data_IF_704296338758
#
_entry.id   IF_704296338758
#
_cell.length_a   1.000
_cell.length_b   1.000
_cell.length_c   1.000
_cell.angle_alpha   90.00
_cell.angle_beta   90.00
_cell.angle_gamma   90.00
#
_symmetry.space_group_name_H-M   'P 1'
#
loop_
_entity.id
_entity.type
_entity.pdbx_description
1 polymer ?
2 polymer ?
3 non-polymer ?
4 non-polymer ?
5 water ?
#
loop_
_entity_poly.entity_id
_entity_poly.type
_entity_poly.pdbx_seq_one_letter_code
_entity_poly.pdbx_strand_id
2 'polyribonucleotide' 'UUUUGAUUUU' ?
#
# COMPACT_ATOMS: atom_id res chain seq x y z
N UNK A 11 8.57 30.98 10.38
CA UNK A 11 8.63 29.52 10.48
C UNK A 11 7.32 28.93 10.96
N UNK A 12 7.16 27.61 10.77
CA UNK A 12 5.90 26.94 11.12
C UNK A 12 5.62 27.06 12.61
N UNK A 13 6.68 27.04 13.43
CA UNK A 13 6.51 27.15 14.87
C UNK A 13 5.85 28.46 15.28
N UNK A 14 5.99 29.51 14.47
CA UNK A 14 5.34 30.79 14.73
C UNK A 14 4.02 30.95 14.01
N UNK A 15 3.65 30.00 13.16
CA UNK A 15 2.36 29.97 12.49
C UNK A 15 1.32 29.14 13.21
N UNK A 16 1.76 28.16 14.00
CA UNK A 16 0.85 27.28 14.73
C UNK A 16 1.23 27.29 16.21
N UNK A 17 0.27 26.92 17.03
CA UNK A 17 0.56 26.48 18.37
C UNK A 17 0.88 25.00 18.30
N UNK A 18 2.14 24.59 18.49
CA UNK A 18 2.45 23.16 18.38
C UNK A 18 1.70 22.35 19.42
N UNK A 19 1.31 21.14 19.02
CA UNK A 19 0.51 20.31 19.91
C UNK A 19 1.41 19.60 20.94
N UNK A 20 0.76 19.17 22.02
CA UNK A 20 1.46 18.44 23.06
C UNK A 20 2.02 17.13 22.49
N UNK A 21 3.24 16.74 22.86
CA UNK A 21 3.79 15.46 22.35
C UNK A 21 2.90 14.26 22.63
N UNK A 22 2.23 14.22 23.78
CA UNK A 22 1.36 13.10 24.07
C UNK A 22 0.15 13.10 23.15
N UNK A 23 -0.38 14.28 22.83
CA UNK A 23 -1.46 14.38 21.86
C UNK A 23 -1.03 13.82 20.51
N UNK A 24 0.19 14.16 20.08
CA UNK A 24 0.66 13.66 18.79
C UNK A 24 0.84 12.16 18.81
N UNK A 25 1.57 11.64 19.81
CA UNK A 25 1.88 10.21 19.84
C UNK A 25 0.59 9.38 19.95
N UNK A 26 -0.36 9.82 20.76
CA UNK A 26 -1.58 9.03 20.90
C UNK A 26 -2.42 9.10 19.64
N UNK A 27 -2.55 10.27 19.00
CA UNK A 27 -3.44 10.38 17.86
C UNK A 27 -2.85 9.89 16.54
N UNK A 28 -1.54 9.87 16.39
CA UNK A 28 -0.94 9.48 15.11
C UNK A 28 -0.33 8.09 15.13
N UNK A 29 -0.44 7.37 16.25
CA UNK A 29 -0.07 5.96 16.25
C UNK A 29 -0.75 5.23 15.09
N UNK A 30 0.02 4.47 14.31
CA UNK A 30 -0.51 3.94 13.06
C UNK A 30 -0.95 2.48 13.15
N UNK A 31 -1.22 1.96 14.36
CA UNK A 31 -1.90 0.67 14.43
C UNK A 31 -3.19 0.75 13.61
N UNK A 32 -3.41 -0.16 12.64
CA UNK A 32 -4.54 0.05 11.73
C UNK A 32 -5.90 -0.05 12.39
N UNK A 33 -6.04 -0.94 13.37
CA UNK A 33 -7.28 -1.17 14.09
C UNK A 33 -7.09 -0.57 15.47
N UNK A 34 -7.78 0.54 15.72
CA UNK A 34 -7.51 1.30 16.94
C UNK A 34 -8.83 1.93 17.36
N UNK A 35 -9.34 1.46 18.50
CA UNK A 35 -10.55 2.01 19.07
C UNK A 35 -10.16 3.06 20.11
N UNK A 36 -11.12 3.91 20.44
CA UNK A 36 -10.93 4.94 21.44
C UNK A 36 -10.47 6.29 20.94
N UNK A 37 -10.05 6.41 19.66
CA UNK A 37 -9.55 7.69 19.11
C UNK A 37 -10.69 8.39 18.38
N UNK A 38 -11.48 9.16 19.14
CA UNK A 38 -12.72 9.76 18.66
C UNK A 38 -12.55 11.17 18.09
N UNK A 39 -11.30 11.62 17.88
CA UNK A 39 -11.04 12.93 17.28
C UNK A 39 -10.13 12.72 16.08
N UNK A 40 -10.33 13.54 15.04
CA UNK A 40 -9.47 13.58 13.87
C UNK A 40 -8.58 14.82 13.99
N UNK A 41 -7.29 14.63 13.74
CA UNK A 41 -6.32 15.73 13.76
C UNK A 41 -5.75 15.94 12.37
N UNK A 42 -5.53 17.21 12.00
CA UNK A 42 -5.08 17.56 10.66
C UNK A 42 -4.04 18.66 10.79
N UNK A 43 -2.82 18.40 10.34
CA UNK A 43 -1.76 19.42 10.29
C UNK A 43 -1.56 19.79 8.82
N UNK A 44 -1.55 21.08 8.51
CA UNK A 44 -1.46 21.45 7.11
C UNK A 44 -0.40 22.51 6.89
N UNK A 45 0.13 22.51 5.68
CA UNK A 45 1.00 23.55 5.15
C UNK A 45 0.45 24.04 3.83
N UNK A 46 0.43 25.36 3.64
CA UNK A 46 0.11 25.97 2.37
C UNK A 46 1.39 26.58 1.81
N UNK A 47 1.75 26.16 0.59
CA UNK A 47 2.95 26.58 -0.11
C UNK A 47 2.60 27.10 -1.50
N UNK A 48 3.53 27.84 -2.08
CA UNK A 48 3.45 28.23 -3.49
C UNK A 48 3.76 27.04 -4.39
N UNK A 49 3.76 27.28 -5.71
CA UNK A 49 4.19 26.27 -6.67
C UNK A 49 5.63 25.83 -6.41
N UNK A 50 6.45 26.72 -5.87
CA UNK A 50 7.84 26.39 -5.53
C UNK A 50 7.90 25.88 -4.10
N UNK A 51 8.38 24.66 -3.86
CA UNK A 51 8.44 24.15 -2.47
C UNK A 51 9.57 24.73 -1.65
N UNK A 52 10.50 25.46 -2.27
CA UNK A 52 11.61 26.06 -1.54
C UNK A 52 11.12 27.17 -0.63
N UNK A 53 11.78 27.30 0.51
CA UNK A 53 11.40 28.27 1.51
C UNK A 53 10.37 27.71 2.46
N UNK A 54 10.14 28.42 3.57
CA UNK A 54 9.07 28.03 4.48
C UNK A 54 7.71 28.16 3.81
N UNK A 55 6.68 27.55 4.36
CA UNK A 55 5.34 27.68 3.77
C UNK A 55 4.80 29.10 3.93
N UNK A 56 3.77 29.39 3.14
CA UNK A 56 3.02 30.64 3.31
C UNK A 56 2.26 30.63 4.62
N UNK A 57 1.68 29.49 4.98
CA UNK A 57 1.02 29.42 6.29
C UNK A 57 0.95 27.95 6.69
N UNK A 58 0.60 27.72 7.95
CA UNK A 58 0.48 26.36 8.46
C UNK A 58 -0.51 26.38 9.60
N UNK A 59 -1.30 25.30 9.72
CA UNK A 59 -2.35 25.29 10.73
C UNK A 59 -2.55 23.88 11.27
N UNK A 60 -3.12 23.81 12.48
CA UNK A 60 -3.56 22.55 13.06
C UNK A 60 -5.05 22.65 13.32
N UNK A 61 -5.81 21.69 12.79
CA UNK A 61 -7.24 21.60 12.99
C UNK A 61 -7.58 20.28 13.67
N UNK A 62 -8.65 20.28 14.44
CA UNK A 62 -9.13 19.04 15.05
C UNK A 62 -10.64 19.05 15.03
N UNK A 63 -11.23 17.87 15.03
CA UNK A 63 -12.68 17.77 15.15
C UNK A 63 -13.10 16.39 15.61
N UNK A 64 -14.19 16.34 16.36
CA UNK A 64 -14.69 15.05 16.84
C UNK A 64 -15.23 14.22 15.67
N UNK A 65 -14.95 12.92 15.68
CA UNK A 65 -15.49 12.04 14.64
C UNK A 65 -17.02 12.09 14.65
N UNK A 66 -17.64 11.98 15.83
CA UNK A 66 -19.09 12.02 15.94
C UNK A 66 -19.53 13.22 16.77
N UNK A 67 -20.73 13.78 16.50
CA UNK A 67 -21.71 13.33 15.51
C UNK A 67 -21.80 14.19 14.23
N UNK A 68 -21.07 15.31 14.12
CA UNK A 68 -21.26 16.27 13.04
C UNK A 68 -20.03 16.31 12.16
N UNK A 69 -20.14 15.75 10.95
CA UNK A 69 -19.03 15.80 10.00
C UNK A 69 -18.72 17.22 9.55
N UNK A 70 -19.69 18.15 9.65
CA UNK A 70 -19.42 19.54 9.30
C UNK A 70 -18.29 20.14 10.12
N UNK A 71 -18.02 19.59 11.31
CA UNK A 71 -16.92 20.06 12.14
C UNK A 71 -15.70 19.13 12.09
N UNK A 72 -15.66 18.19 11.15
CA UNK A 72 -14.40 17.46 10.95
C UNK A 72 -13.32 18.43 10.47
N UNK A 73 -12.04 18.16 10.78
CA UNK A 73 -11.00 19.16 10.48
C UNK A 73 -10.82 19.45 9.00
N UNK A 74 -11.23 18.54 8.09
CA UNK A 74 -11.14 18.82 6.66
C UNK A 74 -12.08 19.98 6.27
N UNK A 75 -13.26 20.03 6.88
CA UNK A 75 -14.21 21.10 6.60
C UNK A 75 -13.78 22.40 7.26
N UNK A 76 -13.24 22.32 8.48
CA UNK A 76 -12.65 23.50 9.11
C UNK A 76 -11.54 24.08 8.26
N UNK A 77 -10.71 23.21 7.68
CA UNK A 77 -9.68 23.66 6.76
C UNK A 77 -10.28 24.39 5.57
N UNK A 78 -11.30 23.80 4.95
CA UNK A 78 -11.91 24.45 3.79
C UNK A 78 -12.43 25.85 4.14
N UNK A 79 -13.11 25.99 5.28
CA UNK A 79 -13.66 27.30 5.64
C UNK A 79 -12.53 28.30 5.91
N UNK A 80 -11.49 27.86 6.65
CA UNK A 80 -10.34 28.71 6.91
C UNK A 80 -9.65 29.13 5.61
N UNK A 81 -9.45 28.18 4.71
CA UNK A 81 -8.67 28.42 3.50
C UNK A 81 -9.39 29.41 2.59
N UNK A 82 -10.72 29.29 2.51
CA UNK A 82 -11.49 30.27 1.75
C UNK A 82 -11.24 31.70 2.26
N UNK A 83 -11.37 31.90 3.58
CA UNK A 83 -11.15 33.25 4.11
C UNK A 83 -9.71 33.71 3.90
N UNK A 84 -8.76 32.80 4.16
CA UNK A 84 -7.34 33.11 4.05
C UNK A 84 -6.98 33.55 2.63
N UNK A 85 -7.51 32.85 1.62
CA UNK A 85 -7.23 33.21 0.23
C UNK A 85 -7.80 34.58 -0.11
N UNK A 86 -8.95 34.93 0.47
CA UNK A 86 -9.44 36.29 0.24
C UNK A 86 -8.45 37.34 0.75
N UNK A 87 -7.72 37.05 1.82
CA UNK A 87 -6.79 38.03 2.39
C UNK A 87 -5.38 38.04 1.79
N UNK A 88 -5.11 37.23 0.76
CA UNK A 88 -3.77 37.17 0.20
C UNK A 88 -3.86 37.27 -1.32
N UNK A 89 -2.76 37.73 -1.93
CA UNK A 89 -2.74 37.88 -3.37
C UNK A 89 -2.77 36.51 -4.06
N UNK A 90 -3.69 36.37 -5.01
CA UNK A 90 -3.99 35.06 -5.59
C UNK A 90 -2.81 34.50 -6.38
N UNK A 91 -2.53 33.21 -6.17
CA UNK A 91 -1.51 32.47 -6.90
C UNK A 91 -1.81 30.99 -6.72
N UNK A 92 -1.14 30.15 -7.48
CA UNK A 92 -1.36 28.71 -7.33
C UNK A 92 -0.78 28.21 -6.01
N UNK A 93 -1.49 27.28 -5.37
CA UNK A 93 -1.14 26.76 -4.05
C UNK A 93 -0.98 25.25 -4.11
N UNK A 94 0.04 24.76 -3.42
CA UNK A 94 0.22 23.34 -3.12
C UNK A 94 0.02 23.15 -1.62
N UNK A 95 -0.97 22.34 -1.26
CA UNK A 95 -1.35 22.13 0.13
C UNK A 95 -0.96 20.72 0.51
N UNK A 96 -0.42 20.56 1.73
CA UNK A 96 -0.10 19.25 2.28
C UNK A 96 -0.85 19.09 3.60
N UNK A 97 -1.47 17.92 3.78
CA UNK A 97 -2.13 17.54 5.01
C UNK A 97 -1.44 16.31 5.60
N UNK A 98 -1.26 16.29 6.91
CA UNK A 98 -1.00 15.07 7.67
C UNK A 98 -2.22 14.85 8.55
N UNK A 99 -2.96 13.77 8.33
CA UNK A 99 -4.23 13.57 9.02
C UNK A 99 -4.18 12.25 9.79
N UNK A 100 -4.74 12.24 11.01
CA UNK A 100 -4.63 11.03 11.84
C UNK A 100 -5.53 9.90 11.33
N UNK A 101 -6.76 10.20 10.95
CA UNK A 101 -7.65 9.28 10.25
C UNK A 101 -7.87 9.78 8.83
N UNK A 102 -7.92 8.84 7.88
CA UNK A 102 -8.28 9.20 6.51
C UNK A 102 -9.73 9.71 6.47
N UNK A 103 -10.11 10.41 5.40
CA UNK A 103 -11.40 11.13 5.42
C UNK A 103 -12.61 10.21 5.37
N UNK A 104 -13.67 10.63 6.06
CA UNK A 104 -14.95 9.95 5.97
C UNK A 104 -15.58 10.24 4.61
N UNK A 105 -16.72 9.62 4.33
CA UNK A 105 -17.29 9.71 2.99
C UNK A 105 -17.74 11.14 2.68
N UNK A 106 -18.25 11.84 3.70
CA UNK A 106 -18.70 13.21 3.52
C UNK A 106 -17.54 14.16 3.26
N UNK A 107 -16.45 14.03 4.02
CA UNK A 107 -15.30 14.90 3.78
C UNK A 107 -14.61 14.57 2.48
N UNK A 108 -14.49 13.28 2.16
CA UNK A 108 -13.89 12.90 0.90
C UNK A 108 -14.65 13.53 -0.26
N UNK A 109 -15.98 13.49 -0.23
CA UNK A 109 -16.75 14.06 -1.32
C UNK A 109 -16.70 15.59 -1.34
N UNK A 110 -16.74 16.24 -0.17
CA UNK A 110 -16.66 17.70 -0.14
C UNK A 110 -15.32 18.20 -0.68
N UNK A 111 -14.22 17.56 -0.26
CA UNK A 111 -12.89 17.95 -0.73
C UNK A 111 -12.76 17.68 -2.23
N UNK A 112 -13.29 16.54 -2.70
CA UNK A 112 -13.23 16.25 -4.12
C UNK A 112 -13.96 17.30 -4.93
N UNK A 113 -15.13 17.74 -4.46
CA UNK A 113 -15.86 18.81 -5.15
C UNK A 113 -15.03 20.09 -5.18
N UNK A 114 -14.44 20.44 -4.04
CA UNK A 114 -13.62 21.65 -3.97
C UNK A 114 -12.47 21.61 -4.97
N UNK A 115 -11.73 20.50 -5.01
CA UNK A 115 -10.59 20.39 -5.92
C UNK A 115 -11.04 20.34 -7.38
N UNK A 116 -12.16 19.68 -7.65
CA UNK A 116 -12.65 19.60 -9.02
C UNK A 116 -13.09 20.96 -9.55
N UNK A 117 -13.46 21.88 -8.67
CA UNK A 117 -13.86 23.20 -9.14
C UNK A 117 -12.75 24.25 -9.10
N UNK A 118 -11.54 23.89 -8.67
CA UNK A 118 -10.47 24.88 -8.48
C UNK A 118 -9.11 24.33 -8.90
N UNK A 119 -8.76 24.47 -10.19
CA UNK A 119 -7.47 23.92 -10.66
C UNK A 119 -6.25 24.66 -10.15
N UNK A 120 -6.39 25.81 -9.47
CA UNK A 120 -5.25 26.52 -8.91
C UNK A 120 -4.72 25.90 -7.61
N UNK A 121 -5.40 24.89 -7.07
CA UNK A 121 -5.02 24.29 -5.80
C UNK A 121 -4.77 22.81 -6.03
N UNK A 122 -3.63 22.31 -5.55
CA UNK A 122 -3.37 20.88 -5.53
C UNK A 122 -3.14 20.44 -4.10
N UNK A 123 -3.47 19.17 -3.82
CA UNK A 123 -3.52 18.69 -2.44
C UNK A 123 -2.85 17.32 -2.33
N UNK A 124 -1.99 17.18 -1.32
CA UNK A 124 -1.40 15.90 -0.95
C UNK A 124 -1.85 15.59 0.47
N UNK A 125 -2.37 14.38 0.68
CA UNK A 125 -2.86 13.94 1.98
C UNK A 125 -2.05 12.73 2.42
N UNK A 126 -1.30 12.88 3.49
CA UNK A 126 -0.64 11.77 4.17
C UNK A 126 -1.52 11.35 5.33
N UNK A 127 -1.81 10.06 5.44
CA UNK A 127 -2.71 9.58 6.50
C UNK A 127 -1.97 8.60 7.40
N UNK A 128 -2.22 8.73 8.72
CA UNK A 128 -1.64 7.80 9.68
C UNK A 128 -2.38 6.47 9.66
N UNK A 129 -3.72 6.51 9.62
CA UNK A 129 -4.54 5.31 9.65
C UNK A 129 -5.67 5.45 8.62
N UNK A 130 -6.16 4.31 8.13
CA UNK A 130 -7.29 4.27 7.22
C UNK A 130 -8.57 3.99 8.00
N UNK A 131 -9.54 4.88 7.88
CA UNK A 131 -10.81 4.81 8.62
C UNK A 131 -11.80 4.00 7.79
N UNK A 132 -12.27 2.88 8.34
CA UNK A 132 -13.24 1.99 7.67
C UNK A 132 -12.78 1.58 6.27
N UNK A 133 -11.49 1.22 6.16
CA UNK A 133 -10.93 0.85 4.86
C UNK A 133 -11.62 -0.37 4.26
N UNK A 134 -12.31 -1.17 5.07
CA UNK A 134 -12.95 -2.38 4.56
C UNK A 134 -14.39 -2.15 4.12
N UNK A 135 -14.91 -0.92 4.26
CA UNK A 135 -16.30 -0.65 3.89
C UNK A 135 -16.36 -0.07 2.49
N UNK A 136 -17.18 -0.62 1.61
CA UNK A 136 -17.15 -0.17 0.20
C UNK A 136 -17.51 1.28 -0.02
N UNK A 137 -18.37 1.89 0.83
CA UNK A 137 -18.69 3.31 0.66
C UNK A 137 -17.46 4.18 0.91
N UNK A 138 -16.64 3.78 1.89
CA UNK A 138 -15.42 4.54 2.18
C UNK A 138 -14.37 4.33 1.10
N UNK A 139 -14.25 3.09 0.60
CA UNK A 139 -13.33 2.84 -0.51
C UNK A 139 -13.72 3.69 -1.72
N UNK A 140 -15.01 3.70 -2.05
CA UNK A 140 -15.50 4.46 -3.19
C UNK A 140 -15.25 5.97 -3.00
N UNK A 141 -15.49 6.49 -1.79
CA UNK A 141 -15.27 7.91 -1.57
C UNK A 141 -13.79 8.29 -1.68
N UNK A 142 -12.89 7.41 -1.21
CA UNK A 142 -11.47 7.72 -1.39
C UNK A 142 -11.08 7.67 -2.86
N UNK A 143 -11.70 6.77 -3.65
CA UNK A 143 -11.44 6.80 -5.09
C UNK A 143 -11.94 8.09 -5.73
N UNK A 144 -13.11 8.58 -5.28
CA UNK A 144 -13.64 9.85 -5.79
C UNK A 144 -12.67 10.99 -5.47
N UNK A 145 -12.13 11.00 -4.26
CA UNK A 145 -11.15 12.02 -3.91
C UNK A 145 -9.87 11.90 -4.77
N UNK A 146 -9.38 10.67 -5.00
CA UNK A 146 -8.21 10.50 -5.88
C UNK A 146 -8.48 10.97 -7.29
N UNK A 147 -9.68 10.70 -7.82
CA UNK A 147 -10.01 11.09 -9.18
C UNK A 147 -10.11 12.60 -9.35
N UNK A 148 -10.40 13.33 -8.27
CA UNK A 148 -10.37 14.78 -8.32
C UNK A 148 -8.96 15.34 -8.28
N UNK A 149 -7.94 14.49 -8.15
CA UNK A 149 -6.56 14.91 -8.22
C UNK A 149 -5.81 14.89 -6.90
N UNK A 150 -6.47 14.58 -5.79
CA UNK A 150 -5.77 14.52 -4.51
C UNK A 150 -4.78 13.36 -4.50
N UNK A 151 -3.55 13.62 -4.02
CA UNK A 151 -2.54 12.57 -3.91
C UNK A 151 -2.56 12.01 -2.50
N UNK A 152 -2.92 10.74 -2.36
CA UNK A 152 -3.10 10.16 -1.05
C UNK A 152 -2.02 9.11 -0.79
N UNK A 153 -1.35 9.23 0.35
CA UNK A 153 -0.27 8.33 0.72
C UNK A 153 -0.38 8.02 2.19
N UNK A 154 0.21 6.90 2.60
CA UNK A 154 0.30 6.55 4.01
C UNK A 154 1.51 7.22 4.62
N UNK A 155 1.36 7.78 5.83
CA UNK A 155 2.52 8.34 6.53
C UNK A 155 3.51 7.23 6.88
N UNK A 156 4.77 7.45 6.56
CA UNK A 156 5.85 6.56 6.98
C UNK A 156 6.74 7.33 7.95
N UNK A 157 7.81 6.67 8.40
CA UNK A 157 8.73 7.26 9.37
C UNK A 157 9.09 8.71 9.04
N UNK A 158 9.46 8.99 7.78
CA UNK A 158 9.88 10.35 7.41
C UNK A 158 8.76 11.36 7.63
N UNK A 159 7.52 10.97 7.37
CA UNK A 159 6.41 11.92 7.53
C UNK A 159 6.06 12.11 8.99
N UNK A 160 6.11 11.05 9.80
CA UNK A 160 5.90 11.23 11.23
C UNK A 160 6.98 12.13 11.82
N UNK A 161 8.24 11.93 11.41
CA UNK A 161 9.32 12.78 11.89
C UNK A 161 9.13 14.23 11.45
N UNK A 162 8.74 14.44 10.19
CA UNK A 162 8.50 15.80 9.71
C UNK A 162 7.36 16.46 10.47
N UNK A 163 6.27 15.72 10.70
CA UNK A 163 5.15 16.25 11.47
C UNK A 163 5.57 16.57 12.89
N UNK A 164 6.39 15.70 13.49
CA UNK A 164 6.91 15.95 14.83
C UNK A 164 7.73 17.23 14.87
N UNK A 165 8.62 17.41 13.88
CA UNK A 165 9.52 18.56 13.88
C UNK A 165 8.75 19.86 13.67
N UNK A 166 7.69 19.81 12.87
CA UNK A 166 7.01 21.05 12.46
C UNK A 166 5.85 21.44 13.36
N UNK A 167 5.11 20.46 13.87
CA UNK A 167 3.81 20.72 14.48
C UNK A 167 3.72 20.33 15.95
N UNK A 168 4.78 19.76 16.51
CA UNK A 168 4.74 19.24 17.87
C UNK A 168 5.70 20.01 18.76
N UNK A 169 5.30 20.21 20.02
CA UNK A 169 6.11 20.87 21.03
C UNK A 169 7.11 19.86 21.60
N UNK A 170 8.03 19.44 20.76
CA UNK A 170 9.00 18.42 21.13
C UNK A 170 10.15 18.89 22.00
N UNK A 171 10.28 20.22 22.19
CA UNK A 171 11.30 20.79 23.07
C UNK A 171 12.71 20.30 22.73
N UNK A 172 13.01 20.26 21.43
CA UNK A 172 14.32 19.84 20.96
C UNK A 172 14.56 18.34 20.94
N UNK A 173 13.65 17.53 21.50
CA UNK A 173 13.85 16.10 21.46
C UNK A 173 13.48 15.53 20.09
N UNK A 174 14.19 14.50 19.64
CA UNK A 174 13.88 13.91 18.33
C UNK A 174 12.64 13.02 18.38
N UNK A 175 12.05 12.83 17.20
CA UNK A 175 10.96 11.87 17.07
C UNK A 175 11.41 10.49 17.50
N UNK A 176 10.59 9.83 18.33
CA UNK A 176 10.87 8.46 18.74
C UNK A 176 9.81 7.54 18.15
N UNK A 177 10.14 6.66 17.20
CA UNK A 177 9.12 5.80 16.63
C UNK A 177 8.57 4.83 17.67
N UNK A 178 7.28 4.52 17.54
CA UNK A 178 6.65 3.50 18.35
C UNK A 178 6.88 2.12 17.76
N UNK A 179 6.63 1.11 18.59
CA UNK A 179 6.72 -0.27 18.15
C UNK A 179 5.80 -0.53 16.96
N UNK A 180 6.31 -1.27 15.98
CA UNK A 180 5.59 -1.77 14.82
C UNK A 180 5.21 -0.69 13.81
N UNK A 181 5.79 0.50 13.89
CA UNK A 181 5.54 1.51 12.85
C UNK A 181 5.75 0.96 11.44
N UNK A 182 6.83 0.22 11.13
CA UNK A 182 6.99 -0.28 9.74
C UNK A 182 5.97 -1.35 9.34
N UNK A 183 5.69 -2.30 10.23
CA UNK A 183 4.68 -3.33 9.96
C UNK A 183 3.33 -2.70 9.64
N UNK A 184 2.90 -1.77 10.48
CA UNK A 184 1.66 -1.04 10.23
C UNK A 184 1.70 -0.30 8.91
N UNK A 185 2.80 0.41 8.64
CA UNK A 185 2.92 1.14 7.38
C UNK A 185 2.72 0.21 6.18
N UNK A 186 3.39 -0.96 6.18
CA UNK A 186 3.29 -1.80 4.99
C UNK A 186 1.88 -2.35 4.80
N UNK A 187 1.21 -2.73 5.90
CA UNK A 187 -0.19 -3.17 5.77
C UNK A 187 -1.08 -2.07 5.20
N UNK A 188 -0.93 -0.85 5.73
CA UNK A 188 -1.77 0.25 5.28
C UNK A 188 -1.46 0.65 3.84
N UNK A 189 -0.18 0.67 3.46
CA UNK A 189 0.17 1.06 2.10
C UNK A 189 -0.37 0.07 1.09
N UNK A 190 -0.26 -1.23 1.39
CA UNK A 190 -0.87 -2.23 0.52
C UNK A 190 -2.39 -2.06 0.46
N UNK A 191 -3.03 -1.76 1.60
CA UNK A 191 -4.48 -1.61 1.60
C UNK A 191 -4.92 -0.40 0.78
N UNK A 192 -4.21 0.72 0.92
CA UNK A 192 -4.55 1.91 0.14
C UNK A 192 -4.35 1.65 -1.35
N UNK A 193 -3.27 0.97 -1.73
CA UNK A 193 -3.08 0.64 -3.14
C UNK A 193 -4.20 -0.25 -3.67
N UNK A 194 -4.65 -1.21 -2.85
CA UNK A 194 -5.82 -2.02 -3.19
C UNK A 194 -7.04 -1.16 -3.48
N UNK A 195 -7.43 -0.30 -2.53
CA UNK A 195 -8.72 0.35 -2.69
C UNK A 195 -8.68 1.48 -3.72
N UNK A 196 -7.51 2.12 -3.94
CA UNK A 196 -7.38 3.06 -5.04
C UNK A 196 -7.13 2.39 -6.38
N UNK A 197 -7.01 1.06 -6.39
CA UNK A 197 -6.85 0.30 -7.64
C UNK A 197 -5.60 0.74 -8.40
N UNK A 198 -4.51 0.92 -7.66
CA UNK A 198 -3.24 1.27 -8.29
C UNK A 198 -2.78 0.14 -9.20
N UNK A 199 -2.28 0.52 -10.38
CA UNK A 199 -1.81 -0.42 -11.37
C UNK A 199 -0.29 -0.31 -11.54
N UNK A 200 0.33 -1.42 -11.93
CA UNK A 200 1.77 -1.47 -12.09
C UNK A 200 2.20 -0.77 -13.37
N UNK A 201 3.30 -0.02 -13.29
CA UNK A 201 3.90 0.57 -14.47
C UNK A 201 4.24 -0.50 -15.50
N UNK A 202 3.91 -0.30 -16.77
CA UNK A 202 4.14 -1.36 -17.78
C UNK A 202 5.61 -1.69 -17.98
N UNK A 203 6.48 -0.68 -18.00
CA UNK A 203 7.91 -0.95 -18.03
C UNK A 203 8.37 -1.75 -16.84
N UNK A 204 7.86 -1.43 -15.63
CA UNK A 204 8.22 -2.18 -14.45
C UNK A 204 7.79 -3.64 -14.58
N UNK A 205 6.57 -3.88 -15.08
CA UNK A 205 6.10 -5.25 -15.26
C UNK A 205 6.99 -6.00 -16.24
N UNK A 206 7.20 -5.43 -17.42
CA UNK A 206 7.91 -6.15 -18.47
C UNK A 206 9.35 -6.45 -18.04
N UNK A 207 9.99 -5.50 -17.34
CA UNK A 207 11.36 -5.70 -16.89
C UNK A 207 11.44 -6.77 -15.81
N UNK A 208 10.47 -6.78 -14.90
CA UNK A 208 10.59 -7.71 -13.78
C UNK A 208 10.01 -9.10 -14.03
N UNK A 209 9.09 -9.26 -14.98
CA UNK A 209 8.48 -10.57 -15.19
C UNK A 209 9.03 -11.30 -16.41
N UNK A 210 9.84 -10.64 -17.23
CA UNK A 210 10.55 -11.35 -18.30
C UNK A 210 11.24 -12.59 -17.73
N UNK A 211 11.01 -13.74 -18.35
CA UNK A 211 11.52 -15.00 -17.80
C UNK A 211 12.79 -15.52 -18.48
N UNK A 212 13.49 -14.68 -19.24
CA UNK A 212 14.80 -15.09 -19.76
C UNK A 212 15.80 -15.14 -18.60
N UNK A 213 16.95 -15.80 -18.78
CA UNK A 213 17.96 -15.78 -17.71
C UNK A 213 18.27 -14.35 -17.27
N UNK A 214 18.20 -14.13 -15.96
CA UNK A 214 18.34 -12.79 -15.38
C UNK A 214 19.77 -12.27 -15.53
N UNK A 215 19.93 -11.05 -16.01
CA UNK A 215 21.26 -10.47 -16.21
C UNK A 215 21.48 -9.20 -15.40
N UNK A 216 20.43 -8.61 -14.84
CA UNK A 216 20.60 -7.39 -14.07
C UNK A 216 21.22 -7.68 -12.71
N UNK A 217 21.94 -6.68 -12.18
CA UNK A 217 22.45 -6.83 -10.83
C UNK A 217 21.41 -6.69 -9.74
N UNK A 218 20.22 -6.19 -10.10
CA UNK A 218 19.18 -5.93 -9.12
C UNK A 218 18.55 -7.24 -8.65
N UNK A 219 18.33 -7.36 -7.34
CA UNK A 219 17.46 -8.40 -6.82
C UNK A 219 16.28 -7.73 -6.15
N UNK A 220 15.14 -7.76 -6.82
CA UNK A 220 13.88 -7.20 -6.36
C UNK A 220 12.78 -8.18 -6.74
N UNK A 221 11.73 -8.27 -5.92
CA UNK A 221 10.63 -9.17 -6.19
C UNK A 221 9.33 -8.41 -6.22
N UNK A 222 8.57 -8.55 -7.32
CA UNK A 222 7.22 -8.01 -7.44
C UNK A 222 6.23 -9.16 -7.40
N UNK A 223 5.07 -8.92 -6.79
CA UNK A 223 4.13 -9.99 -6.54
C UNK A 223 2.72 -9.45 -6.72
N UNK A 224 1.96 -10.05 -7.64
CA UNK A 224 0.55 -9.75 -7.83
C UNK A 224 -0.28 -10.81 -7.12
N UNK A 225 -1.43 -10.42 -6.59
CA UNK A 225 -2.22 -11.38 -5.82
C UNK A 225 -3.71 -11.20 -6.09
N UNK A 226 -4.45 -12.31 -5.92
CA UNK A 226 -5.91 -12.31 -6.04
C UNK A 226 -6.50 -13.43 -5.18
N UNK A 227 -7.81 -13.40 -5.03
CA UNK A 227 -8.53 -14.32 -4.16
C UNK A 227 -9.78 -14.81 -4.88
N UNK A 228 -10.06 -16.10 -4.74
CA UNK A 228 -11.29 -16.71 -5.22
C UNK A 228 -11.95 -17.43 -4.06
N UNK A 229 -13.27 -17.55 -4.15
CA UNK A 229 -14.10 -18.22 -3.14
C UNK A 229 -14.78 -19.41 -3.79
N UNK A 230 -14.89 -20.52 -3.05
CA UNK A 230 -15.55 -21.70 -3.57
C UNK A 230 -17.06 -21.58 -3.35
N UNK A 231 -17.83 -21.64 -4.45
CA UNK A 231 -19.28 -21.48 -4.40
C UNK A 231 -19.91 -22.51 -5.32
N UNK A 232 -20.70 -23.42 -4.76
CA UNK A 232 -21.37 -24.48 -5.52
C UNK A 232 -20.39 -25.22 -6.44
N UNK A 233 -19.28 -25.67 -5.85
CA UNK A 233 -18.23 -26.43 -6.52
C UNK A 233 -17.47 -25.63 -7.57
N UNK A 234 -17.73 -24.33 -7.70
CA UNK A 234 -17.07 -23.50 -8.70
C UNK A 234 -16.27 -22.40 -8.00
N UNK A 235 -15.01 -22.24 -8.39
CA UNK A 235 -14.22 -21.12 -7.89
C UNK A 235 -14.70 -19.83 -8.56
N UNK A 236 -15.12 -18.86 -7.75
CA UNK A 236 -15.64 -17.60 -8.27
C UNK A 236 -14.71 -16.48 -7.83
N UNK A 237 -14.57 -15.42 -8.62
CA UNK A 237 -13.68 -14.31 -8.20
C UNK A 237 -14.23 -13.57 -7.00
N UNK A 238 -13.31 -13.01 -6.23
CA UNK A 238 -13.60 -12.13 -5.10
C UNK A 238 -12.88 -10.82 -5.41
N UNK A 239 -13.61 -9.85 -5.96
CA UNK A 239 -13.01 -8.65 -6.53
C UNK A 239 -12.32 -7.76 -5.50
N UNK A 240 -12.52 -8.01 -4.21
CA UNK A 240 -12.04 -7.09 -3.18
C UNK A 240 -10.51 -7.09 -3.09
N UNK A 241 -9.93 -8.25 -2.82
CA UNK A 241 -8.53 -8.33 -2.40
C UNK A 241 -7.69 -8.74 -3.60
N UNK A 242 -7.38 -7.75 -4.44
CA UNK A 242 -6.57 -7.95 -5.65
C UNK A 242 -5.59 -6.79 -5.75
N UNK A 243 -4.32 -7.08 -6.04
CA UNK A 243 -3.38 -5.96 -6.10
C UNK A 243 -1.97 -6.46 -6.32
N UNK A 244 -1.00 -5.57 -6.10
CA UNK A 244 0.39 -6.01 -6.20
C UNK A 244 1.24 -5.29 -5.16
N UNK A 245 2.41 -5.87 -4.90
CA UNK A 245 3.35 -5.31 -3.93
C UNK A 245 4.77 -5.68 -4.35
N UNK A 246 5.74 -5.16 -3.62
CA UNK A 246 7.14 -5.56 -3.85
C UNK A 246 7.85 -5.74 -2.52
N UNK A 247 9.05 -6.31 -2.57
CA UNK A 247 9.84 -6.48 -1.38
C UNK A 247 10.24 -5.13 -0.80
N UNK A 248 10.47 -5.13 0.52
CA UNK A 248 10.98 -3.96 1.24
C UNK A 248 12.48 -4.11 1.48
N UNK A 249 13.28 -3.24 0.85
CA UNK A 249 14.73 -3.27 1.07
C UNK A 249 15.05 -2.88 2.49
N UNK A 250 16.21 -3.30 3.02
CA UNK A 250 16.52 -3.02 4.43
C UNK A 250 16.70 -1.53 4.68
N UNK A 251 16.29 -1.11 5.88
CA UNK A 251 16.44 0.27 6.34
C UNK A 251 16.26 0.25 7.84
N UNK A 252 17.19 0.89 8.58
CA UNK A 252 17.12 0.84 10.04
C UNK A 252 15.85 1.47 10.58
N UNK A 253 15.20 2.36 9.82
CA UNK A 253 13.92 2.94 10.23
C UNK A 253 12.72 2.23 9.63
N UNK A 254 12.95 1.15 8.89
CA UNK A 254 11.88 0.32 8.37
C UNK A 254 12.12 -1.08 8.87
N UNK A 255 12.33 -2.03 7.96
CA UNK A 255 12.75 -3.36 8.38
C UNK A 255 14.26 -3.43 8.29
N UNK A 256 14.97 -3.54 9.41
CA UNK A 256 16.45 -3.46 9.35
C UNK A 256 17.08 -4.52 8.50
N UNK A 257 16.43 -5.68 8.35
CA UNK A 257 16.95 -6.75 7.48
C UNK A 257 16.10 -6.95 6.24
N UNK A 258 15.24 -5.99 5.92
CA UNK A 258 14.34 -6.12 4.80
C UNK A 258 13.13 -6.97 5.13
N UNK A 259 12.17 -6.96 4.22
CA UNK A 259 11.03 -7.88 4.30
C UNK A 259 10.70 -8.33 2.90
N UNK A 260 10.89 -9.62 2.63
CA UNK A 260 10.66 -10.14 1.28
C UNK A 260 9.18 -10.09 0.91
N UNK A 261 8.94 -10.10 -0.41
CA UNK A 261 7.60 -9.90 -0.96
C UNK A 261 6.63 -10.99 -0.51
N UNK A 262 7.09 -12.24 -0.44
CA UNK A 262 6.23 -13.33 0.01
C UNK A 262 5.75 -13.08 1.44
N UNK A 263 6.61 -12.53 2.29
CA UNK A 263 6.20 -12.25 3.67
C UNK A 263 5.20 -11.11 3.74
N UNK A 264 5.37 -10.06 2.92
CA UNK A 264 4.39 -8.96 2.91
C UNK A 264 3.03 -9.46 2.44
N UNK A 265 3.05 -10.34 1.43
CA UNK A 265 1.85 -11.02 0.95
C UNK A 265 1.17 -11.80 2.08
N UNK A 266 1.94 -12.64 2.79
CA UNK A 266 1.38 -13.40 3.90
C UNK A 266 0.79 -12.51 4.97
N UNK A 267 1.45 -11.37 5.25
CA UNK A 267 0.95 -10.44 6.25
C UNK A 267 -0.46 -9.96 5.91
N UNK A 268 -0.74 -9.79 4.61
CA UNK A 268 -2.05 -9.26 4.23
C UNK A 268 -3.21 -10.21 4.51
N UNK A 269 -2.98 -11.53 4.45
CA UNK A 269 -4.11 -12.47 4.48
C UNK A 269 -4.90 -12.38 5.78
N UNK A 270 -4.29 -12.39 6.98
CA UNK A 270 -5.11 -12.26 8.19
C UNK A 270 -5.83 -10.91 8.26
N UNK A 271 -5.19 -9.86 7.73
CA UNK A 271 -5.75 -8.52 7.73
C UNK A 271 -7.05 -8.44 6.93
N UNK A 272 -7.24 -9.36 5.97
CA UNK A 272 -8.46 -9.43 5.16
C UNK A 272 -9.65 -9.97 5.94
N UNK A 273 -9.41 -10.71 7.02
CA UNK A 273 -10.47 -11.27 7.86
C UNK A 273 -11.42 -12.15 7.05
N UNK A 274 -10.85 -13.09 6.30
CA UNK A 274 -11.66 -14.05 5.57
C UNK A 274 -12.48 -14.88 6.55
N UNK A 275 -13.72 -15.20 6.17
CA UNK A 275 -14.55 -16.05 7.02
C UNK A 275 -14.14 -17.52 6.88
N UNK A 276 -15.01 -18.42 7.33
CA UNK A 276 -14.74 -19.85 7.34
C UNK A 276 -14.95 -20.57 6.04
N UNK A 277 -15.33 -19.87 4.97
CA UNK A 277 -15.49 -20.54 3.69
C UNK A 277 -14.14 -20.91 3.10
N UNK A 278 -14.18 -21.69 2.03
CA UNK A 278 -12.96 -22.11 1.33
C UNK A 278 -12.50 -21.00 0.38
N UNK A 279 -11.23 -20.64 0.48
CA UNK A 279 -10.65 -19.59 -0.35
C UNK A 279 -9.40 -20.12 -1.05
N UNK A 280 -9.15 -19.60 -2.24
CA UNK A 280 -7.92 -19.87 -2.97
C UNK A 280 -7.24 -18.53 -3.20
N UNK A 281 -6.03 -18.39 -2.66
CA UNK A 281 -5.25 -17.16 -2.77
C UNK A 281 -4.09 -17.44 -3.71
N UNK A 282 -4.00 -16.64 -4.77
CA UNK A 282 -3.02 -16.88 -5.82
C UNK A 282 -2.06 -15.71 -5.85
N UNK A 283 -0.77 -16.02 -5.98
CA UNK A 283 0.22 -14.98 -6.18
C UNK A 283 1.04 -15.29 -7.44
N UNK A 284 1.36 -14.23 -8.15
CA UNK A 284 2.22 -14.27 -9.33
C UNK A 284 3.45 -13.47 -8.95
N UNK A 285 4.56 -14.16 -8.69
CA UNK A 285 5.74 -13.53 -8.14
C UNK A 285 6.88 -13.62 -9.15
N UNK A 286 7.66 -12.55 -9.27
CA UNK A 286 8.66 -12.50 -10.32
C UNK A 286 9.82 -13.45 -10.01
N UNK A 287 10.09 -13.70 -8.72
CA UNK A 287 11.04 -14.72 -8.30
C UNK A 287 10.34 -15.73 -7.40
N UNK A 288 10.65 -17.01 -7.58
CA UNK A 288 10.19 -18.01 -6.62
C UNK A 288 10.74 -17.67 -5.24
N UNK A 289 10.04 -18.06 -4.18
CA UNK A 289 10.50 -17.69 -2.83
C UNK A 289 11.79 -18.39 -2.44
N UNK A 290 12.64 -17.65 -1.73
CA UNK A 290 13.81 -18.21 -1.07
C UNK A 290 13.38 -19.14 0.07
N UNK A 291 14.36 -19.82 0.67
CA UNK A 291 14.04 -20.82 1.67
C UNK A 291 13.28 -20.22 2.87
N UNK A 292 13.70 -19.05 3.35
CA UNK A 292 13.00 -18.41 4.48
C UNK A 292 11.53 -18.15 4.13
N UNK A 293 11.30 -17.58 2.95
CA UNK A 293 9.94 -17.28 2.53
C UNK A 293 9.10 -18.55 2.41
N UNK A 294 9.68 -19.60 1.81
CA UNK A 294 8.96 -20.85 1.65
C UNK A 294 8.61 -21.47 3.01
N UNK A 295 9.51 -21.38 3.98
CA UNK A 295 9.23 -21.87 5.32
C UNK A 295 8.04 -21.15 5.94
N UNK A 296 8.03 -19.81 5.82
CA UNK A 296 6.91 -19.05 6.38
C UNK A 296 5.60 -19.37 5.68
N UNK A 297 5.63 -19.56 4.35
CA UNK A 297 4.42 -19.93 3.62
C UNK A 297 3.92 -21.31 4.04
N UNK A 298 4.84 -22.25 4.28
CA UNK A 298 4.44 -23.58 4.76
C UNK A 298 3.79 -23.48 6.13
N UNK A 299 4.33 -22.65 7.01
CA UNK A 299 3.70 -22.45 8.32
C UNK A 299 2.29 -21.87 8.16
N UNK A 300 2.15 -20.87 7.28
CA UNK A 300 0.83 -20.30 7.04
C UNK A 300 -0.17 -21.38 6.60
N UNK A 301 0.22 -22.20 5.62
CA UNK A 301 -0.65 -23.29 5.17
C UNK A 301 -1.04 -24.17 6.35
N UNK A 302 -0.07 -24.50 7.21
CA UNK A 302 -0.37 -25.33 8.37
C UNK A 302 -1.40 -24.69 9.30
N UNK A 303 -1.50 -23.36 9.30
CA UNK A 303 -2.40 -22.66 10.20
C UNK A 303 -3.74 -22.25 9.58
N UNK A 304 -3.95 -22.47 8.28
CA UNK A 304 -5.11 -21.88 7.59
C UNK A 304 -5.65 -22.90 6.57
N UNK A 305 -6.35 -23.91 7.09
CA UNK A 305 -6.81 -25.02 6.26
C UNK A 305 -7.81 -24.57 5.18
N UNK A 306 -8.58 -23.52 5.46
CA UNK A 306 -9.58 -23.07 4.50
C UNK A 306 -8.98 -22.22 3.39
N UNK A 307 -7.67 -21.95 3.44
CA UNK A 307 -6.99 -21.09 2.47
C UNK A 307 -6.03 -21.97 1.68
N UNK A 308 -6.31 -22.14 0.39
CA UNK A 308 -5.44 -22.87 -0.52
C UNK A 308 -4.52 -21.87 -1.22
N UNK A 309 -3.22 -22.13 -1.17
CA UNK A 309 -2.22 -21.22 -1.70
C UNK A 309 -1.77 -21.72 -3.08
N UNK A 310 -1.76 -20.83 -4.07
CA UNK A 310 -1.27 -21.12 -5.41
C UNK A 310 -0.17 -20.12 -5.74
N UNK A 311 1.02 -20.61 -6.05
CA UNK A 311 2.18 -19.76 -6.31
C UNK A 311 2.62 -19.98 -7.75
N UNK A 312 2.55 -18.92 -8.55
CA UNK A 312 3.10 -18.93 -9.90
C UNK A 312 4.33 -18.05 -9.89
N UNK A 313 5.44 -18.54 -10.43
CA UNK A 313 6.70 -17.79 -10.42
C UNK A 313 7.16 -17.54 -11.86
N UNK A 314 7.68 -16.33 -12.10
CA UNK A 314 8.27 -16.03 -13.41
C UNK A 314 9.61 -16.74 -13.59
N UNK A 315 10.48 -16.66 -12.58
CA UNK A 315 11.80 -17.27 -12.61
C UNK A 315 12.06 -18.03 -11.32
N UNK A 316 12.99 -18.98 -11.37
CA UNK A 316 13.44 -19.67 -10.17
C UNK A 316 14.61 -18.92 -9.56
N UNK A 317 14.50 -18.58 -8.27
CA UNK A 317 15.57 -17.88 -7.55
C UNK A 317 16.41 -18.90 -6.79
N UNK A 318 17.67 -19.03 -7.20
CA UNK A 318 18.68 -19.77 -6.44
C UNK A 318 19.19 -18.86 -5.33
N UNK A 319 18.85 -19.17 -4.08
CA UNK A 319 19.26 -18.32 -2.96
C UNK A 319 20.64 -18.68 -2.43
N UNK A 320 21.41 -19.48 -3.17
CA UNK A 320 22.69 -20.02 -2.74
C UNK A 320 22.55 -20.88 -1.48
N UNK A 321 21.32 -21.27 -1.15
CA UNK A 321 21.06 -22.07 0.03
C UNK A 321 20.10 -23.19 -0.20
N UNK A 322 19.08 -23.30 0.64
CA UNK A 322 18.18 -24.46 0.67
C UNK A 322 16.90 -24.23 -0.11
N UNK A 323 16.93 -23.39 -1.14
CA UNK A 323 15.71 -23.02 -1.85
C UNK A 323 14.98 -24.23 -2.44
N UNK A 324 15.72 -25.25 -2.91
CA UNK A 324 15.05 -26.41 -3.49
C UNK A 324 14.25 -27.17 -2.44
N UNK A 325 14.83 -27.33 -1.24
CA UNK A 325 14.11 -27.95 -0.13
C UNK A 325 12.87 -27.13 0.25
N UNK A 326 12.97 -25.80 0.18
CA UNK A 326 11.80 -24.98 0.47
C UNK A 326 10.69 -25.18 -0.53
N UNK A 327 11.04 -25.24 -1.82
CA UNK A 327 10.01 -25.48 -2.83
C UNK A 327 9.37 -26.86 -2.65
N UNK A 328 10.19 -27.88 -2.35
CA UNK A 328 9.66 -29.23 -2.14
C UNK A 328 8.74 -29.26 -0.93
N UNK A 329 9.12 -28.58 0.15
CA UNK A 329 8.29 -28.56 1.36
C UNK A 329 6.96 -27.88 1.09
N UNK A 330 6.98 -26.74 0.38
CA UNK A 330 5.74 -26.07 0.01
C UNK A 330 4.83 -26.97 -0.80
N UNK A 331 5.39 -27.66 -1.82
CA UNK A 331 4.57 -28.53 -2.65
C UNK A 331 4.01 -29.70 -1.84
N UNK A 332 4.84 -30.29 -0.98
CA UNK A 332 4.40 -31.41 -0.15
C UNK A 332 3.27 -30.99 0.79
N UNK A 333 3.30 -29.77 1.30
CA UNK A 333 2.29 -29.30 2.25
C UNK A 333 1.02 -28.81 1.56
N UNK A 334 0.93 -28.87 0.24
CA UNK A 334 -0.33 -28.63 -0.45
C UNK A 334 -0.40 -27.36 -1.24
N UNK A 335 0.62 -26.51 -1.21
CA UNK A 335 0.65 -25.36 -2.09
C UNK A 335 0.81 -25.84 -3.53
N UNK A 336 0.12 -25.19 -4.45
CA UNK A 336 0.36 -25.41 -5.87
C UNK A 336 1.50 -24.47 -6.26
N UNK A 337 2.57 -25.04 -6.82
CA UNK A 337 3.72 -24.25 -7.27
C UNK A 337 3.91 -24.54 -8.74
N UNK A 338 3.98 -23.49 -9.55
CA UNK A 338 4.15 -23.67 -10.99
C UNK A 338 4.87 -22.47 -11.56
N UNK A 339 5.57 -22.68 -12.67
CA UNK A 339 6.17 -21.57 -13.39
C UNK A 339 5.13 -20.89 -14.26
N UNK A 340 5.21 -19.56 -14.35
CA UNK A 340 4.28 -18.82 -15.20
C UNK A 340 4.50 -19.19 -16.67
N UNK A 341 3.38 -19.37 -17.38
CA UNK A 341 3.35 -19.56 -18.83
C UNK A 341 2.69 -18.34 -19.46
N UNK A 342 2.54 -18.39 -20.80
CA UNK A 342 1.94 -17.29 -21.54
C UNK A 342 0.64 -16.81 -20.90
N UNK A 343 -0.26 -17.73 -20.56
CA UNK A 343 -1.57 -17.33 -20.07
C UNK A 343 -1.48 -16.57 -18.75
N UNK A 344 -0.54 -16.95 -17.88
CA UNK A 344 -0.39 -16.23 -16.61
C UNK A 344 0.22 -14.85 -16.83
N UNK A 345 1.23 -14.72 -17.70
CA UNK A 345 1.79 -13.40 -17.99
C UNK A 345 0.73 -12.48 -18.59
N UNK A 346 -0.06 -13.00 -19.55
CA UNK A 346 -1.10 -12.20 -20.18
C UNK A 346 -2.16 -11.80 -19.16
N UNK A 347 -2.52 -12.72 -18.27
CA UNK A 347 -3.50 -12.39 -17.24
C UNK A 347 -3.00 -11.27 -16.35
N UNK A 348 -1.74 -11.34 -15.93
CA UNK A 348 -1.19 -10.29 -15.08
C UNK A 348 -1.12 -8.96 -15.82
N UNK A 349 -0.73 -8.97 -17.09
CA UNK A 349 -0.75 -7.73 -17.87
C UNK A 349 -2.15 -7.15 -17.94
N UNK A 350 -3.14 -7.99 -18.27
CA UNK A 350 -4.53 -7.53 -18.40
C UNK A 350 -5.09 -7.03 -17.08
N UNK A 351 -4.65 -7.58 -15.95
CA UNK A 351 -5.32 -7.33 -14.66
C UNK A 351 -4.61 -6.31 -13.78
N UNK A 352 -3.29 -6.35 -13.71
CA UNK A 352 -2.54 -5.65 -12.68
C UNK A 352 -1.74 -4.47 -13.20
N UNK A 353 -1.64 -4.30 -14.52
CA UNK A 353 -0.69 -3.39 -15.14
C UNK A 353 -1.44 -2.19 -15.74
N UNK A 354 -0.81 -1.01 -15.65
CA UNK A 354 -1.36 0.21 -16.25
C UNK A 354 -1.12 0.17 -17.75
N UNK A 355 -1.92 -0.63 -18.44
CA UNK A 355 -1.66 -0.92 -19.85
C UNK A 355 -2.36 0.04 -20.80
N UNK A 356 -3.34 0.80 -20.33
CA UNK A 356 -4.06 1.78 -21.14
C UNK A 356 -4.53 1.19 -22.48
N UNK A 357 -5.32 0.11 -22.36
CA UNK A 357 -5.95 -0.52 -23.50
C UNK A 357 -5.05 -1.35 -24.39
N UNK A 358 -3.72 -1.32 -24.18
CA UNK A 358 -2.84 -2.05 -25.08
C UNK A 358 -2.83 -3.54 -24.72
N UNK A 359 -2.85 -4.43 -25.72
CA UNK A 359 -2.79 -5.86 -25.44
C UNK A 359 -1.38 -6.29 -25.02
N UNK A 360 -1.32 -7.45 -24.39
CA UNK A 360 -0.04 -8.02 -23.98
C UNK A 360 0.81 -8.35 -25.21
N UNK A 361 2.05 -7.89 -25.20
CA UNK A 361 3.01 -8.20 -26.25
C UNK A 361 4.09 -9.07 -25.67
N UNK A 362 4.13 -10.37 -25.97
CA UNK A 362 5.12 -11.25 -25.33
C UNK A 362 6.54 -10.86 -25.73
N UNK A 363 7.45 -10.97 -24.77
CA UNK A 363 8.87 -10.84 -25.06
C UNK A 363 9.38 -12.06 -25.81
N UNK A 364 10.50 -11.89 -26.51
CA UNK A 364 11.12 -12.99 -27.24
C UNK A 364 11.45 -14.15 -26.30
N UNK A 365 11.19 -15.36 -26.76
CA UNK A 365 11.56 -16.57 -26.04
C UNK A 365 10.68 -16.95 -24.88
N UNK A 366 9.56 -16.24 -24.65
CA UNK A 366 8.72 -16.52 -23.48
C UNK A 366 8.39 -18.00 -23.34
N UNK A 367 7.89 -18.60 -24.41
CA UNK A 367 7.46 -20.00 -24.33
C UNK A 367 8.64 -20.94 -24.07
N UNK A 368 9.76 -20.71 -24.76
CA UNK A 368 10.94 -21.56 -24.57
C UNK A 368 11.46 -21.47 -23.15
N UNK A 369 11.55 -20.24 -22.61
CA UNK A 369 12.00 -20.06 -21.24
C UNK A 369 11.04 -20.70 -20.26
N UNK A 370 9.73 -20.56 -20.49
CA UNK A 370 8.75 -21.20 -19.62
C UNK A 370 8.92 -22.72 -19.61
N UNK A 371 9.17 -23.31 -20.79
CA UNK A 371 9.35 -24.76 -20.85
C UNK A 371 10.59 -25.20 -20.07
N UNK A 372 11.70 -24.48 -20.23
CA UNK A 372 12.92 -24.89 -19.55
C UNK A 372 12.79 -24.74 -18.04
N UNK A 373 12.20 -23.62 -17.58
CA UNK A 373 11.98 -23.40 -16.16
C UNK A 373 11.03 -24.44 -15.59
N UNK A 374 9.98 -24.80 -16.33
CA UNK A 374 9.05 -25.81 -15.85
C UNK A 374 9.74 -27.15 -15.70
N UNK A 375 10.63 -27.50 -16.64
CA UNK A 375 11.41 -28.73 -16.50
C UNK A 375 12.30 -28.70 -15.27
N UNK A 376 12.94 -27.55 -15.01
CA UNK A 376 13.77 -27.44 -13.81
C UNK A 376 12.95 -27.58 -12.54
N UNK A 377 11.78 -26.94 -12.49
CA UNK A 377 10.91 -27.05 -11.31
C UNK A 377 10.43 -28.49 -11.11
N UNK A 378 10.06 -29.18 -12.19
CA UNK A 378 9.72 -30.60 -12.11
C UNK A 378 10.87 -31.40 -11.51
N UNK A 379 12.11 -31.13 -11.97
CA UNK A 379 13.27 -31.86 -11.44
C UNK A 379 13.48 -31.58 -9.96
N UNK A 380 13.32 -30.32 -9.55
CA UNK A 380 13.46 -29.98 -8.13
C UNK A 380 12.42 -30.75 -7.31
N UNK A 381 11.17 -30.72 -7.74
CA UNK A 381 10.10 -31.35 -6.98
C UNK A 381 10.21 -32.87 -6.97
N UNK A 382 10.95 -33.46 -7.91
CA UNK A 382 11.10 -34.91 -7.92
C UNK A 382 12.32 -35.41 -7.13
N UNK A 383 13.20 -34.52 -6.67
CA UNK A 383 14.33 -34.93 -5.83
C UNK A 383 13.95 -34.95 -4.36
#
# INVERSE_FOLDING_TARGET
GPGGSGGMKPQIRNMVEPMDPRTFVSNFNNRPILSGLDTVWLCCEVKTKDPSGPPLDAKIFQGKVYPKAKYHPEMRFLRWFHKWRQLHHDQEYKVTWYVSWSPCTRCANSVATFLAKDPKVTLTIFVARLYYFWKPDYQQALRILAEAGATMKIMNYNEFQDCWNKFVDGRGKPFKPWNNLPKHYTLLQATLGELLRHLMDPGTFTSNFNNKPWVSGQHETYLCYKVERLHNDTWVPLNQHRGFLRNQAPNIHGFPKGRHAALCFLDLIPFWKLDGQQYRVTCFTSWSPCFSCAQEMAKFISNNEHVSLCIFAARIYDDQGRYQEGLRTLHRDGAKIAMMNYSEFEYCWDTFVDRQGRPFQPWDGLDEHSQALSGRLRAILQNQGN
#
